data_IF_153458973744
#
_entry.id   IF_153458973744
#
_cell.length_a   1.000
_cell.length_b   1.000
_cell.length_c   1.000
_cell.angle_alpha   90.00
_cell.angle_beta   90.00
_cell.angle_gamma   90.00
#
_symmetry.space_group_name_H-M   'P 1'
#
loop_
_entity.id
_entity.type
_entity.pdbx_description
1 polymer ?
#
# COMPACT_ATOMS: atom_id res chain seq x y z
N UNK A 1 32.81 -10.55 57.82
CA UNK A 1 34.15 -10.26 56.78
C UNK A 1 33.78 -10.83 55.46
N UNK A 2 32.21 -10.94 55.12
CA UNK A 2 31.83 -11.38 53.61
C UNK A 2 31.15 -10.07 52.82
N UNK A 3 30.93 -9.11 53.80
CA UNK A 3 30.14 -7.89 52.92
C UNK A 3 30.76 -6.48 52.24
N UNK A 4 31.85 -6.88 52.61
CA UNK A 4 33.25 -5.67 51.86
C UNK A 4 33.59 -6.21 49.87
N UNK A 5 33.34 -7.17 49.72
CA UNK A 5 33.83 -7.63 48.83
C UNK A 5 32.52 -7.40 47.32
N UNK A 6 31.05 -7.20 47.76
CA UNK A 6 30.07 -7.12 46.75
C UNK A 6 29.82 -5.58 46.38
N UNK A 7 30.36 -4.77 47.25
CA UNK A 7 30.77 -3.36 47.24
C UNK A 7 31.33 -2.54 45.78
N UNK A 8 32.85 -3.36 46.60
CA UNK A 8 33.60 -3.10 45.63
C UNK A 8 33.46 -3.35 44.18
N UNK A 9 32.96 -4.53 43.99
CA UNK A 9 32.71 -5.49 42.30
C UNK A 9 31.45 -4.80 41.57
N UNK A 10 30.37 -3.98 42.75
CA UNK A 10 29.74 -3.47 42.00
C UNK A 10 30.26 -1.66 41.81
N UNK A 11 30.87 -1.56 42.47
CA UNK A 11 31.87 -0.06 41.87
C UNK A 11 32.55 -0.62 40.62
N UNK A 12 33.44 -1.34 40.41
CA UNK A 12 34.44 -1.59 39.19
C UNK A 12 33.22 -1.84 38.08
N UNK A 13 32.05 -2.15 38.62
CA UNK A 13 31.31 -2.41 37.10
C UNK A 13 30.62 -1.37 36.84
N UNK A 14 29.79 -0.80 37.60
CA UNK A 14 29.31 0.97 37.45
C UNK A 14 30.44 1.80 36.92
N UNK A 15 31.78 1.86 37.28
CA UNK A 15 32.54 2.48 36.25
C UNK A 15 32.92 2.01 35.12
N UNK A 16 33.06 0.78 35.16
CA UNK A 16 33.00 0.02 33.55
C UNK A 16 32.26 0.54 32.50
N UNK A 17 31.12 0.57 33.13
CA UNK A 17 29.88 0.99 32.17
C UNK A 17 29.88 2.44 31.11
N UNK A 18 30.35 3.12 32.37
CA UNK A 18 30.04 4.61 32.45
C UNK A 18 31.17 4.88 31.30
N UNK A 19 32.48 4.11 31.32
CA UNK A 19 33.39 4.09 30.47
C UNK A 19 33.03 3.73 29.33
N UNK A 20 32.52 2.34 29.01
CA UNK A 20 31.76 2.33 27.82
C UNK A 20 31.20 2.98 27.22
N UNK A 21 29.75 3.56 28.09
CA UNK A 21 28.78 4.58 27.54
C UNK A 21 29.56 5.86 27.02
N UNK A 22 30.34 6.66 27.95
CA UNK A 22 31.42 7.55 27.35
C UNK A 22 32.42 7.38 25.97
N UNK A 23 32.57 6.31 26.06
CA UNK A 23 33.24 5.56 24.49
C UNK A 23 32.86 5.66 23.37
N UNK A 24 31.75 5.42 23.69
CA UNK A 24 30.34 5.86 22.36
C UNK A 24 30.81 7.18 21.13
N UNK A 25 30.89 6.96 20.43
CA UNK A 25 30.64 8.06 19.21
C UNK A 25 29.43 8.86 19.50
N UNK A 26 29.25 10.23 18.92
CA UNK A 26 28.20 10.77 18.82
C UNK A 26 27.11 10.33 18.65
N UNK A 27 25.93 10.87 19.64
CA UNK A 27 24.39 10.61 18.86
C UNK A 27 24.26 10.29 17.72
N UNK A 28 24.44 11.90 16.57
CA UNK A 28 24.11 11.60 15.40
C UNK A 28 25.22 10.95 14.24
N UNK A 29 25.98 9.68 14.94
CA UNK A 29 26.47 8.80 13.53
C UNK A 29 25.98 7.15 13.78
N UNK A 30 26.13 6.65 12.39
CA UNK A 30 25.66 5.44 12.68
C UNK A 30 26.01 4.17 13.50
N UNK A 31 27.60 4.42 14.07
CA UNK A 31 28.10 4.01 15.20
C UNK A 31 27.33 3.96 16.71
N UNK A 32 26.96 4.77 17.07
CA UNK A 32 25.99 4.82 18.28
C UNK A 32 24.96 4.35 18.72
N UNK A 33 24.03 3.88 17.62
CA UNK A 33 23.40 2.98 18.26
C UNK A 33 23.74 1.61 18.05
N UNK A 34 24.89 0.90 17.26
CA UNK A 34 24.85 -0.38 17.23
C UNK A 34 25.92 -0.69 18.36
N UNK A 35 26.66 0.20 19.20
CA UNK A 35 27.31 0.39 19.94
C UNK A 35 26.66 0.18 21.21
N UNK A 36 25.74 1.39 21.55
CA UNK A 36 24.73 1.23 23.14
C UNK A 36 24.38 -0.16 22.99
N UNK A 37 23.73 -0.80 21.61
CA UNK A 37 22.95 -2.25 21.23
C UNK A 37 24.10 -3.19 22.06
N UNK A 38 25.22 -3.04 21.74
CA UNK A 38 26.06 -4.33 22.24
C UNK A 38 26.63 -3.94 23.70
N UNK A 39 26.66 -2.72 24.24
CA UNK A 39 26.67 -2.22 25.51
C UNK A 39 25.92 -2.98 26.43
N UNK A 40 24.63 -2.59 25.75
CA UNK A 40 22.60 -3.19 26.44
C UNK A 40 23.04 -5.03 26.63
N UNK A 41 23.21 -5.35 25.48
CA UNK A 41 22.77 -7.05 25.21
C UNK A 41 24.51 -7.51 26.15
N UNK A 42 25.40 -7.06 26.51
CA UNK A 42 26.08 -7.51 27.53
C UNK A 42 25.77 -7.47 29.24
N UNK A 43 24.93 -6.88 29.37
CA UNK A 43 24.29 -6.19 30.76
C UNK A 43 23.69 -7.40 31.59
N UNK A 44 23.94 -7.74 32.69
CA UNK A 44 23.03 -8.67 33.70
C UNK A 44 21.99 -6.90 34.19
N UNK A 45 20.60 -7.23 33.71
CA UNK A 45 19.71 -6.16 34.29
C UNK A 45 19.75 -4.68 33.78
N UNK A 46 19.82 -4.97 32.45
CA UNK A 46 20.13 -3.49 31.85
C UNK A 46 19.31 -2.36 32.32
N UNK A 47 18.13 -2.33 32.70
CA UNK A 47 16.99 -1.34 33.03
C UNK A 47 16.91 -0.87 34.33
N UNK A 48 17.53 -1.62 35.28
CA UNK A 48 17.95 -0.83 36.31
C UNK A 48 19.86 -0.48 36.42
N UNK A 49 20.18 -0.94 35.64
CA UNK A 49 21.39 -0.31 35.69
C UNK A 49 21.52 1.37 34.95
N UNK A 50 20.70 1.06 33.98
CA UNK A 50 20.62 2.38 33.12
C UNK A 50 19.93 3.46 33.82
N UNK A 51 18.80 3.07 33.88
CA UNK A 51 18.29 3.65 34.85
C UNK A 51 18.99 4.85 36.18
N UNK A 52 19.57 4.08 37.32
CA UNK A 52 20.79 4.45 37.69
C UNK A 52 21.55 5.58 37.13
N UNK A 53 21.99 5.18 36.18
CA UNK A 53 22.89 6.22 35.87
C UNK A 53 22.11 7.42 35.15
N UNK A 54 20.91 7.73 34.26
CA UNK A 54 20.15 7.96 33.45
C UNK A 54 19.92 9.20 34.89
N UNK A 55 19.24 8.81 36.05
CA UNK A 55 19.27 10.01 37.15
C UNK A 55 20.66 10.43 38.04
N UNK A 56 21.29 10.13 37.46
CA UNK A 56 22.73 10.84 38.48
C UNK A 56 23.32 11.62 37.59
N UNK A 57 23.18 12.93 38.45
CA UNK A 57 23.09 14.22 37.60
C UNK A 57 24.77 14.39 37.92
N UNK A 58 25.53 13.32 38.60
CA UNK A 58 26.80 13.77 38.33
C UNK A 58 27.75 13.40 37.01
N UNK A 59 27.16 12.39 36.58
CA UNK A 59 27.85 12.11 35.03
C UNK A 59 27.36 12.71 34.16
N UNK A 60 28.23 13.16 33.21
CA UNK A 60 28.20 13.98 31.76
C UNK A 60 26.93 13.84 30.92
N UNK A 61 26.19 15.20 30.36
CA UNK A 61 25.01 14.53 29.95
C UNK A 61 24.88 13.58 28.84
N UNK A 62 25.98 13.52 28.05
CA UNK A 62 26.07 12.33 26.76
C UNK A 62 26.25 10.89 27.58
N UNK A 63 26.44 10.51 28.77
CA UNK A 63 26.29 9.08 29.20
C UNK A 63 24.75 9.43 29.88
N UNK A 64 24.48 9.74 30.10
CA UNK A 64 23.02 10.00 30.89
C UNK A 64 21.98 10.02 29.48
N UNK A 65 22.28 10.50 28.58
CA UNK A 65 21.12 10.32 27.01
C UNK A 65 21.77 8.87 26.63
N UNK A 66 22.91 8.64 26.55
CA UNK A 66 23.60 6.83 26.23
C UNK A 66 22.80 5.97 26.93
N UNK A 67 22.58 6.25 28.31
CA UNK A 67 21.84 5.12 29.03
C UNK A 67 20.04 4.89 29.03
N UNK A 68 19.82 6.61 28.76
CA UNK A 68 18.62 6.55 28.41
C UNK A 68 17.97 6.05 27.25
N UNK A 69 18.78 6.11 25.90
CA UNK A 69 18.84 5.54 24.85
C UNK A 69 18.71 3.86 24.80
N UNK A 70 19.92 3.49 25.70
CA UNK A 70 19.86 1.93 25.60
C UNK A 70 18.53 1.44 26.60
N UNK A 71 17.86 2.33 27.97
CA UNK A 71 16.85 2.05 28.38
C UNK A 71 15.73 1.56 27.09
N UNK A 72 15.38 2.70 26.60
CA UNK A 72 14.08 3.06 25.42
C UNK A 72 14.24 2.15 23.98
N UNK A 73 15.76 1.55 24.12
CA UNK A 73 15.69 0.76 22.91
C UNK A 73 15.07 -0.72 23.64
N UNK A 74 15.69 -0.85 24.41
CA UNK A 74 15.12 -2.23 25.33
C UNK A 74 13.53 -2.63 25.27
N UNK A 75 13.43 -1.67 26.24
CA UNK A 75 11.43 -1.24 26.05
C UNK A 75 10.63 -1.50 24.71
N UNK A 76 11.28 -0.81 23.66
CA UNK A 76 10.59 -1.20 22.55
C UNK A 76 11.03 -2.40 22.18
N UNK A 77 12.06 -3.12 21.80
CA UNK A 77 12.17 -4.36 21.67
C UNK A 77 11.50 -4.86 22.54
N UNK A 78 11.31 -4.91 23.46
CA UNK A 78 10.13 -5.76 24.60
C UNK A 78 8.93 -5.55 24.23
N UNK A 79 8.38 -4.43 23.40
CA UNK A 79 7.14 -3.91 22.99
C UNK A 79 6.35 -3.37 23.90
N UNK A 80 7.03 -2.98 25.69
CA UNK A 80 6.57 -2.37 26.56
C UNK A 80 6.14 -1.24 26.45
N UNK A 81 5.73 -0.55 25.24
CA UNK A 81 5.30 0.67 24.97
C UNK A 81 4.60 1.80 25.70
N UNK A 82 3.69 0.98 26.85
CA UNK A 82 3.42 2.41 28.09
C UNK A 82 4.54 2.51 28.81
N UNK A 83 5.68 1.65 29.08
CA UNK A 83 6.52 1.98 30.34
C UNK A 83 7.36 3.05 29.40
N UNK A 84 7.76 3.01 27.96
CA UNK A 84 8.39 3.51 26.70
C UNK A 84 7.91 4.94 26.95
N UNK A 85 6.72 5.35 27.14
CA UNK A 85 5.79 6.32 27.32
C UNK A 85 6.05 7.21 28.34
N UNK A 86 5.96 6.33 29.48
CA UNK A 86 6.08 7.13 30.62
C UNK A 86 7.58 7.35 30.76
N UNK A 87 8.50 6.73 30.49
CA UNK A 87 10.34 7.53 30.37
C UNK A 87 10.64 8.55 29.56
N UNK A 88 9.87 8.34 28.54
CA UNK A 88 10.03 9.14 27.61
C UNK A 88 9.30 10.68 28.07
N UNK A 89 8.50 10.56 28.41
CA UNK A 89 7.09 12.12 29.22
C UNK A 89 8.15 12.98 30.49
N UNK A 90 8.99 11.75 31.43
CA UNK A 90 9.75 11.81 32.84
C UNK A 90 10.93 12.63 31.78
N UNK A 91 11.48 12.15 30.74
CA UNK A 91 13.24 12.66 30.56
C UNK A 91 13.22 13.44 29.42
N UNK A 92 12.72 12.93 28.43
CA UNK A 92 12.36 14.06 26.96
C UNK A 92 12.72 15.68 27.30
N UNK A 93 12.19 15.85 27.94
CA UNK A 93 12.81 17.46 28.35
C UNK A 93 14.26 18.08 28.41
N UNK A 94 14.44 17.22 29.65
CA UNK A 94 16.01 17.31 30.13
C UNK A 94 17.01 16.98 29.07
N UNK A 95 16.15 16.13 28.21
CA UNK A 95 17.39 15.84 27.10
C UNK A 95 16.95 16.09 25.37
N UNK A 96 16.25 17.74 25.66
CA UNK A 96 15.39 18.47 24.38
C UNK A 96 16.26 18.34 23.43
N UNK A 97 17.61 19.01 23.44
CA UNK A 97 18.58 19.01 22.85
C UNK A 97 19.32 17.96 21.44
N UNK A 98 18.86 17.02 22.18
CA UNK A 98 19.66 15.41 21.37
C UNK A 98 18.62 15.29 20.34
N UNK A 99 19.25 14.94 19.28
CA UNK A 99 18.09 14.56 18.00
C UNK A 99 17.27 13.50 17.92
N UNK A 100 17.84 12.33 19.03
CA UNK A 100 17.12 11.11 18.81
C UNK A 100 15.77 11.20 20.15
N UNK A 101 15.49 12.39 20.33
CA UNK A 101 14.29 12.77 20.79
C UNK A 101 13.04 12.70 20.08
N UNK A 102 13.29 13.55 18.99
CA UNK A 102 12.55 13.02 17.75
C UNK A 102 11.94 11.75 17.27
N UNK A 103 13.10 10.63 17.24
CA UNK A 103 12.70 9.60 17.14
C UNK A 103 11.72 8.79 18.31
N UNK A 104 11.47 9.47 19.42
CA UNK A 104 11.39 8.68 20.72
C UNK A 104 9.95 9.18 20.69
N UNK A 105 9.65 10.32 19.87
CA UNK A 105 8.02 11.22 20.03
C UNK A 105 7.65 10.33 19.25
N UNK A 106 8.41 10.17 17.76
CA UNK A 106 7.54 8.85 16.53
C UNK A 106 7.24 7.80 16.32
N UNK A 107 7.73 7.32 18.02
CA UNK A 107 7.40 5.65 18.61
C UNK A 107 6.64 5.98 19.08
N UNK A 108 6.21 6.77 20.30
CA UNK A 108 5.33 6.92 20.83
C UNK A 108 3.92 7.26 20.19
N UNK A 109 3.62 7.97 19.16
CA UNK A 109 2.74 8.50 18.13
C UNK A 109 2.33 7.26 17.43
N UNK A 110 2.90 6.55 16.96
CA UNK A 110 3.38 5.10 16.07
C UNK A 110 2.45 4.40 16.84
N UNK A 111 2.48 4.44 18.08
CA UNK A 111 1.93 3.14 18.85
C UNK A 111 0.46 3.49 19.37
N UNK A 112 0.00 4.81 19.31
CA UNK A 112 -1.30 5.19 19.76
C UNK A 112 -2.28 4.58 17.99
N UNK A 113 -1.75 4.48 17.37
CA UNK A 113 -2.62 3.60 16.72
C UNK A 113 -3.39 4.05 15.81
N UNK A 114 -4.08 5.19 15.54
CA UNK A 114 -4.89 6.09 14.78
C UNK A 114 -4.19 7.15 13.53
N UNK A 115 -4.81 7.26 12.58
CA UNK A 115 -4.41 7.61 11.48
C UNK A 115 -3.64 9.13 11.49
N UNK A 116 -3.78 10.04 12.43
CA UNK A 116 -3.64 11.06 12.59
C UNK A 116 -2.59 11.12 13.90
N UNK A 117 -2.39 10.19 14.62
CA UNK A 117 -0.82 10.07 15.45
C UNK A 117 -0.09 9.43 14.48
N UNK A 118 -0.13 8.51 13.34
CA UNK A 118 0.44 7.83 12.57
C UNK A 118 1.07 9.07 11.86
N UNK A 119 0.83 10.33 11.05
CA UNK A 119 0.76 11.19 10.45
C UNK A 119 1.83 12.59 11.44
N UNK A 120 1.36 12.21 12.75
CA UNK A 120 2.75 12.81 13.69
C UNK A 120 3.85 12.10 13.74
N UNK A 121 3.84 10.52 13.76
CA UNK A 121 5.11 9.63 13.97
C UNK A 121 5.62 10.21 12.12
N UNK A 122 5.34 10.63 11.15
CA UNK A 122 6.51 10.86 10.00
C UNK A 122 6.83 12.21 10.21
N UNK A 123 6.27 12.95 11.08
CA UNK A 123 6.43 14.83 11.11
C UNK A 123 7.62 14.38 11.74
N UNK A 124 7.78 13.55 13.19
CA UNK A 124 8.76 13.45 14.15
C UNK A 124 9.34 12.81 13.51
N UNK A 125 9.40 11.55 12.46
CA UNK A 125 10.67 10.93 11.74
C UNK A 125 11.26 11.99 10.89
N UNK A 126 10.61 12.57 10.34
CA UNK A 126 11.33 13.90 9.29
C UNK A 126 12.20 14.43 9.66
N UNK A 127 12.33 15.24 11.12
CA UNK A 127 13.06 16.12 11.78
C UNK A 127 13.53 15.18 11.90
N UNK A 128 13.49 14.05 12.86
CA UNK A 128 14.80 13.11 13.08
C UNK A 128 15.62 12.65 11.93
N UNK A 129 15.55 12.32 10.72
CA UNK A 129 15.90 12.00 9.46
C UNK A 129 16.83 13.41 9.10
N UNK A 130 16.06 14.55 9.10
CA UNK A 130 16.82 15.88 8.92
C UNK A 130 17.71 16.25 9.92
N UNK A 131 18.07 15.82 10.96
CA UNK A 131 18.74 16.43 11.88
C UNK A 131 20.03 14.94 11.86
N UNK A 132 19.65 13.73 11.23
CA UNK A 132 20.62 12.92 11.65
C UNK A 132 20.48 11.78 10.04
N UNK A 133 21.13 12.92 9.02
CA UNK A 133 20.86 11.89 7.85
C UNK A 133 22.37 11.05 7.34
N UNK A 134 22.97 10.82 8.27
CA UNK A 134 23.85 9.75 7.92
C UNK A 134 23.78 8.46 9.01
N UNK A 135 22.40 8.38 9.99
CA UNK A 135 22.30 7.43 10.46
C UNK A 135 20.64 6.74 9.64
N UNK A 136 21.47 5.19 8.75
CA UNK A 136 20.73 4.50 8.61
C UNK A 136 19.05 3.99 9.50
N UNK A 137 19.14 3.68 10.59
CA UNK A 137 18.43 3.22 11.43
C UNK A 137 17.00 4.47 11.64
N UNK A 138 17.58 5.82 11.40
CA UNK A 138 16.80 7.01 12.00
C UNK A 138 16.13 7.11 10.17
N UNK A 139 16.68 7.47 8.78
CA UNK A 139 16.33 7.14 7.83
C UNK A 139 15.55 5.95 7.66
N UNK A 140 15.77 4.89 7.83
CA UNK A 140 15.05 3.85 7.75
C UNK A 140 13.56 4.02 8.28
N UNK A 141 13.42 4.94 9.57
CA UNK A 141 12.06 5.16 10.37
C UNK A 141 10.86 5.60 9.71
N UNK A 142 11.88 7.05 8.84
CA UNK A 142 10.65 8.12 8.34
C UNK A 142 10.27 6.78 7.25
N UNK A 143 10.82 6.27 6.80
CA UNK A 143 10.23 5.42 5.30
C UNK A 143 9.38 4.21 6.07
N UNK A 144 9.71 3.24 7.10
CA UNK A 144 8.52 2.27 7.34
C UNK A 144 7.13 2.91 8.18
N UNK A 145 7.20 4.51 8.48
CA UNK A 145 6.47 5.18 8.71
C UNK A 145 5.28 6.17 8.11
N UNK A 146 6.12 6.06 7.13
CA UNK A 146 5.33 6.64 5.74
C UNK A 146 3.95 5.76 5.14
N UNK A 147 5.30 4.28 5.22
CA UNK A 147 4.79 3.29 4.31
C UNK A 147 3.78 3.03 5.38
N UNK A 148 3.68 2.77 6.76
CA UNK A 148 2.76 2.67 7.75
C UNK A 148 1.32 3.24 7.56
N UNK A 149 1.97 4.53 7.23
CA UNK A 149 0.96 5.76 7.37
C UNK A 149 -0.17 4.92 6.31
N UNK A 150 0.68 4.98 5.14
CA UNK A 150 -0.12 4.30 3.67
C UNK A 150 -1.00 3.35 3.38
N UNK A 151 -0.59 2.25 3.93
CA UNK A 151 -0.99 1.06 4.60
C UNK A 151 -2.23 1.13 5.28
N UNK A 152 -2.60 2.41 6.10
CA UNK A 152 -3.83 2.51 6.80
C UNK A 152 -4.64 3.74 6.44
N UNK A 153 -4.16 4.22 5.41
CA UNK A 153 -4.78 5.49 4.62
C UNK A 153 -5.51 5.45 3.12
N UNK A 154 -6.68 5.85 3.13
CA UNK A 154 -7.21 5.82 1.98
C UNK A 154 -7.11 6.34 1.06
N UNK A 155 -6.28 7.19 0.87
CA UNK A 155 -5.54 7.93 -0.12
C UNK A 155 -4.19 7.63 0.05
N UNK A 156 -3.60 7.52 -1.03
CA UNK A 156 -2.18 7.36 -1.63
C UNK A 156 -1.33 8.72 -2.47
N UNK A 157 -0.65 9.52 -1.80
CA UNK A 157 0.18 10.56 -2.11
C UNK A 157 1.57 9.98 -3.14
N UNK A 158 1.55 10.37 -3.93
CA UNK A 158 3.00 9.65 -4.81
C UNK A 158 4.37 10.36 -4.41
N UNK A 159 4.06 11.72 -3.97
CA UNK A 159 5.52 12.65 -3.52
C UNK A 159 5.55 11.96 -2.38
N UNK A 160 4.88 11.68 -1.45
CA UNK A 160 5.48 10.77 -0.03
C UNK A 160 5.55 9.66 -0.48
N UNK A 161 5.43 8.78 -0.98
CA UNK A 161 5.93 7.43 -1.21
C UNK A 161 6.99 7.73 -1.78
N UNK A 162 7.64 8.89 -2.75
CA UNK A 162 8.75 8.99 -3.44
C UNK A 162 9.65 9.37 -2.59
N UNK A 163 9.29 9.80 -1.24
CA UNK A 163 10.28 10.22 0.03
C UNK A 163 10.49 9.29 0.62
N UNK A 164 9.72 8.23 1.05
CA UNK A 164 9.64 6.55 1.65
C UNK A 164 10.65 6.16 0.92
N UNK A 165 10.96 5.88 -0.28
CA UNK A 165 11.76 5.14 -1.54
C UNK A 165 13.35 5.60 -1.77
N UNK A 166 13.42 6.97 -1.43
CA UNK A 166 15.09 7.50 -1.56
C UNK A 166 15.06 7.51 -0.24
N UNK A 167 14.12 7.58 1.00
CA UNK A 167 14.75 7.19 2.59
C UNK A 167 15.25 5.69 2.66
N UNK A 168 14.37 4.60 2.01
CA UNK A 168 15.06 3.29 2.47
C UNK A 168 16.22 3.05 1.27
N UNK A 169 16.10 3.71 0.24
CA UNK A 169 17.34 3.24 -0.14
C UNK A 169 18.37 4.08 -0.17
N UNK A 170 18.29 5.26 0.52
CA UNK A 170 19.59 5.72 1.80
C UNK A 170 20.10 4.48 2.58
N UNK A 171 18.88 4.41 3.40
CA UNK A 171 19.54 3.27 4.49
C UNK A 171 20.23 2.27 3.66
N UNK A 172 19.64 1.64 2.98
CA UNK A 172 20.14 0.61 2.34
C UNK A 172 21.41 0.71 1.99
N UNK A 173 21.93 1.68 0.97
CA UNK A 173 23.30 1.91 0.74
C UNK A 173 24.42 2.38 2.10
N UNK A 174 23.64 2.99 2.89
CA UNK A 174 24.55 3.49 4.15
C UNK A 174 25.09 2.16 4.71
N UNK A 175 23.88 1.04 5.09
CA UNK A 175 24.35 0.04 5.50
C UNK A 175 25.07 -1.18 4.18
N UNK A 176 25.27 -0.67 3.08
CA UNK A 176 25.64 -1.66 2.29
C UNK A 176 25.54 -2.98 1.89
N UNK A 177 23.49 -2.81 1.88
CA UNK A 177 22.83 -4.27 1.66
C UNK A 177 22.57 -4.96 2.82
N UNK A 178 23.26 -4.84 4.07
CA UNK A 178 23.73 -5.69 4.69
C UNK A 178 22.61 -5.78 5.53
N UNK A 179 21.54 -5.17 5.94
CA UNK A 179 20.31 -5.13 6.94
C UNK A 179 18.70 -5.68 6.41
N UNK A 180 18.53 -6.76 6.50
CA UNK A 180 17.56 -7.87 6.31
C UNK A 180 16.68 -6.54 6.51
N UNK A 181 15.59 -5.79 7.41
CA UNK A 181 14.58 -5.25 7.61
C UNK A 181 14.47 -3.75 6.88
N UNK A 182 15.36 -3.38 5.99
CA UNK A 182 15.11 -2.78 5.53
C UNK A 182 14.54 -2.69 3.88
N UNK A 183 15.29 -3.84 3.10
CA UNK A 183 14.56 -4.48 2.09
C UNK A 183 13.16 -5.40 2.35
N UNK A 184 13.00 -5.27 3.55
CA UNK A 184 11.00 -5.66 4.60
C UNK A 184 10.39 -4.39 3.62
N UNK A 185 11.02 -3.27 4.51
CA UNK A 185 10.31 -1.77 4.24
C UNK A 185 10.01 -1.51 2.65
N UNK A 186 11.08 -2.12 1.94
CA UNK A 186 11.15 -1.57 0.69
C UNK A 186 10.09 -2.73 -0.17
N UNK A 187 10.08 -4.01 0.35
CA UNK A 187 9.00 -4.55 -0.12
C UNK A 187 7.95 -4.48 0.09
N UNK A 188 7.24 -3.57 1.29
CA UNK A 188 6.11 -2.94 1.41
C UNK A 188 5.79 -1.82 0.73
N UNK A 189 6.46 -0.49 0.29
CA UNK A 189 6.33 0.16 -0.42
C UNK A 189 6.67 -0.09 -1.51
N UNK A 190 6.71 -1.08 -2.75
CA UNK A 190 6.91 -1.54 -3.75
C UNK A 190 5.05 -2.64 -3.76
N UNK A 191 4.94 -2.94 -2.88
CA UNK A 191 3.70 -3.38 -2.98
C UNK A 191 2.14 -2.34 -2.94
N UNK A 192 2.86 -1.28 -2.35
CA UNK A 192 2.12 0.05 -1.78
C UNK A 192 1.90 0.47 -3.64
N UNK A 193 3.19 0.56 -4.64
CA UNK A 193 2.90 1.03 -5.83
C UNK A 193 2.56 -0.06 -6.72
N UNK A 194 1.82 -1.11 -6.49
CA UNK A 194 1.32 -1.91 -7.15
C UNK A 194 2.86 -3.05 -7.62
N UNK A 195 3.52 -2.69 -7.66
CA UNK A 195 4.93 -3.80 -7.80
C UNK A 195 5.28 -5.12 -7.00
N UNK A 196 4.18 -6.06 -7.47
CA UNK A 196 4.18 -7.03 -6.57
C UNK A 196 5.04 -8.01 -6.66
N UNK A 197 5.57 -8.10 -7.82
CA UNK A 197 7.04 -8.87 -8.34
C UNK A 197 8.24 -8.42 -7.64
N UNK A 198 8.56 -7.27 -7.71
CA UNK A 198 10.06 -6.42 -6.94
C UNK A 198 9.62 -6.75 -5.01
N UNK A 199 8.36 -6.59 -5.10
CA UNK A 199 7.90 -6.27 -3.61
C UNK A 199 8.48 -7.83 -3.21
N UNK A 200 8.11 -9.25 -4.05
CA UNK A 200 8.31 -10.53 -3.47
C UNK A 200 9.83 -11.23 -3.58
N UNK A 201 10.85 -10.07 -4.37
CA UNK A 201 12.17 -10.41 -4.47
C UNK A 201 12.70 -9.62 -3.17
N UNK A 202 12.10 -8.31 -2.75
CA UNK A 202 12.70 -7.68 -1.73
C UNK A 202 12.31 -8.40 -0.37
N UNK A 203 11.47 -8.71 -0.16
CA UNK A 203 11.07 -9.47 1.31
C UNK A 203 12.06 -11.33 0.94
N UNK A 204 12.05 -11.08 0.05
CA UNK A 204 13.14 -12.89 -0.04
C UNK A 204 14.54 -12.14 0.58
N UNK A 205 14.97 -11.41 0.43
CA UNK A 205 16.16 -10.55 0.44
C UNK A 205 16.25 -10.50 1.65
N UNK A 206 15.26 -9.94 2.50
CA UNK A 206 14.94 -9.51 3.95
C UNK A 206 15.01 -10.98 4.68
N UNK A 207 14.65 -11.96 4.47
CA UNK A 207 14.73 -13.47 5.12
C UNK A 207 16.09 -13.70 4.57
N UNK A 208 16.90 -13.41 3.34
CA UNK A 208 17.91 -14.11 3.56
C UNK A 208 19.11 -13.32 4.28
N UNK A 209 18.73 -12.27 4.13
CA UNK A 209 19.93 -11.11 5.35
C UNK A 209 19.85 -11.27 6.85
N UNK A 210 18.34 -12.21 6.83
CA UNK A 210 18.56 -12.78 8.71
C UNK A 210 18.90 -13.68 9.59
N UNK A 211 20.28 -12.86 10.38
CA UNK A 211 21.20 -14.00 10.66
C UNK A 211 20.39 -14.66 11.97
N UNK A 212 20.45 -15.95 11.70
CA UNK A 212 19.78 -17.26 12.52
C UNK A 212 20.47 -17.17 13.85
N UNK A 213 21.94 -17.03 13.98
CA UNK A 213 21.99 -16.74 15.50
C UNK A 213 21.56 -14.98 16.12
N UNK A 214 20.63 -14.28 15.55
CA UNK A 214 20.16 -13.52 16.73
C UNK A 214 18.62 -13.69 17.03
N UNK A 215 18.82 -13.28 18.42
CA UNK A 215 17.80 -12.90 19.34
C UNK A 215 16.61 -12.81 19.09
N UNK A 216 16.74 -11.95 18.06
CA UNK A 216 15.27 -11.43 17.46
C UNK A 216 15.36 -12.18 16.00
N UNK A 217 16.16 -13.66 16.01
CA UNK A 217 15.41 -13.87 14.61
C UNK A 217 14.28 -14.43 14.21
N UNK A 218 13.12 -14.99 14.78
CA UNK A 218 12.17 -16.09 14.77
C UNK A 218 11.36 -14.71 14.72
N UNK A 219 10.90 -13.48 15.72
CA UNK A 219 10.43 -12.32 15.44
C UNK A 219 10.36 -11.76 14.53
N UNK A 220 11.48 -11.22 13.59
CA UNK A 220 11.77 -10.86 11.88
C UNK A 220 11.37 -11.43 10.92
N UNK A 221 11.67 -13.20 11.20
CA UNK A 221 11.23 -13.90 10.30
C UNK A 221 9.45 -14.13 10.22
N UNK A 222 8.79 -14.23 11.21
CA UNK A 222 7.24 -13.94 11.42
C UNK A 222 7.30 -12.29 10.56
N UNK A 223 7.62 -11.28 11.05
CA UNK A 223 7.04 -10.02 10.22
C UNK A 223 7.35 -10.31 8.57
N UNK A 224 8.47 -10.34 8.33
CA UNK A 224 8.49 -11.21 6.64
C UNK A 224 7.88 -11.83 6.14
N UNK A 225 7.31 -13.21 6.72
CA UNK A 225 6.43 -14.20 6.15
C UNK A 225 4.94 -13.32 6.47
N UNK A 226 4.68 -12.29 7.43
CA UNK A 226 3.80 -11.47 7.41
C UNK A 226 3.35 -10.59 5.95
N UNK A 227 4.77 -9.64 5.97
CA UNK A 227 4.49 -8.99 4.77
C UNK A 227 4.62 -9.84 3.38
N UNK A 228 4.70 -10.87 3.21
CA UNK A 228 5.07 -12.27 1.80
C UNK A 228 3.21 -12.17 1.75
N UNK A 229 2.58 -12.32 2.94
CA UNK A 229 1.07 -12.64 2.79
C UNK A 229 0.61 -11.60 2.58
N UNK A 230 0.73 -10.36 2.93
CA UNK A 230 -0.01 -9.00 2.60
C UNK A 230 0.41 -8.20 1.34
N UNK A 231 1.62 -8.77 0.67
CA UNK A 231 2.10 -8.53 -1.04
C UNK A 231 1.13 -9.33 -1.54
N UNK A 232 0.80 -11.00 -1.51
CA UNK A 232 -0.17 -11.95 -2.69
C UNK A 232 -1.16 -11.12 -2.09
N UNK A 233 -2.08 -11.08 -0.81
CA UNK A 233 -3.72 -10.44 -0.63
C UNK A 233 -3.52 -9.09 -1.37
N UNK A 234 -2.75 -8.03 -1.11
CA UNK A 234 -2.63 -7.00 -2.31
C UNK A 234 -3.16 -7.31 -3.58
N UNK A 235 -2.32 -8.13 -4.11
CA UNK A 235 -2.35 -8.52 -5.49
C UNK A 235 -3.50 -8.79 -5.74
N UNK A 236 -3.82 -10.02 -5.09
CA UNK A 236 -5.10 -10.68 -5.55
C UNK A 236 -6.46 -9.15 -5.38
N UNK A 237 -6.44 -8.38 -4.34
CA UNK A 237 -7.27 -7.33 -4.21
C UNK A 237 -7.46 -6.58 -5.50
N UNK A 238 -6.28 -6.51 -5.92
CA UNK A 238 -5.79 -5.92 -7.71
C UNK A 238 -6.34 -6.12 -8.53
N UNK A 239 -5.85 -7.36 -8.83
CA UNK A 239 -6.82 -8.51 -9.91
C UNK A 239 -8.46 -8.28 -9.32
N UNK A 240 -8.54 -8.37 -8.51
CA UNK A 240 -10.47 -8.73 -8.53
C UNK A 240 -10.96 -7.38 -8.03
N UNK A 241 -10.15 -6.03 -8.11
CA UNK A 241 -11.01 -4.80 -9.04
C UNK A 241 -10.77 -4.47 -10.01
N UNK A 242 -10.14 -5.43 -10.97
CA UNK A 242 -9.85 -5.41 -12.18
C UNK A 242 -10.88 -6.36 -13.40
N UNK A 243 -11.11 -6.85 -12.32
CA UNK A 243 -11.97 -8.18 -12.47
C UNK A 243 -13.56 -7.45 -12.69
N UNK A 244 -13.78 -6.70 -11.30
CA UNK A 244 -14.96 -6.19 -11.20
C UNK A 244 -15.68 -4.99 -12.20
N UNK A 245 -14.66 -4.36 -12.11
CA UNK A 245 -14.25 -3.27 -13.03
C UNK A 245 -15.08 -3.46 -14.80
N UNK A 246 -14.01 -4.66 -15.30
CA UNK A 246 -14.35 -5.30 -16.39
C UNK A 246 -16.00 -6.09 -16.44
N UNK A 247 -16.28 -6.54 -15.50
CA UNK A 247 -17.60 -6.66 -14.86
C UNK A 247 -18.49 -6.38 -15.51
N UNK A 248 -18.60 -5.13 -14.77
CA UNK A 248 -19.03 -3.70 -15.15
C UNK A 248 -19.49 -2.88 -16.17
N UNK A 249 -17.87 -2.70 -16.95
CA UNK A 249 -18.52 -2.30 -18.34
C UNK A 249 -18.89 -3.58 -19.40
N UNK A 250 -18.84 -4.91 -19.16
CA UNK A 250 -19.31 -5.51 -20.12
C UNK A 250 -20.97 -6.02 -19.79
N UNK A 251 -21.34 -5.22 -18.38
CA UNK A 251 -23.10 -4.81 -17.77
C UNK A 251 -23.41 -3.59 -18.85
N UNK A 252 -22.27 -2.85 -18.83
CA UNK A 252 -23.29 -1.82 -18.99
C UNK A 252 -23.46 -2.00 -20.88
N UNK A 253 -22.36 -2.53 -21.35
CA UNK A 253 -22.90 -2.80 -23.30
C UNK A 253 -23.52 -3.60 -22.57
N UNK A 254 -24.09 -4.98 -22.43
CA UNK A 254 -24.91 -5.74 -22.56
C UNK A 254 -26.37 -4.89 -22.02
N UNK A 255 -26.98 -3.97 -21.27
CA UNK A 255 -27.74 -3.09 -20.96
C UNK A 255 -28.41 -2.41 -22.16
N UNK A 256 -27.11 -1.03 -22.62
CA UNK A 256 -27.18 -0.67 -23.97
C UNK A 256 -27.61 -1.74 -25.33
N UNK A 257 -27.02 -2.90 -25.17
CA UNK A 257 -27.43 -3.61 -26.27
C UNK A 257 -29.04 -3.98 -25.99
N UNK A 258 -29.72 -4.43 -25.01
CA UNK A 258 -30.76 -4.72 -24.59
C UNK A 258 -31.73 -3.43 -24.93
N UNK A 259 -31.63 -2.30 -24.44
CA UNK A 259 -32.39 -1.33 -24.89
C UNK A 259 -32.23 -1.00 -26.40
N UNK A 260 -31.38 -0.94 -26.95
CA UNK A 260 -30.55 -0.56 -28.50
C UNK A 260 -32.29 -2.06 -29.09
N UNK A 261 -32.15 -3.10 -28.46
CA UNK A 261 -33.30 -4.15 -29.36
C UNK A 261 -34.68 -3.47 -28.93
N UNK A 262 -34.92 -3.06 -27.99
CA UNK A 262 -35.91 -2.80 -27.20
C UNK A 262 -36.71 -1.95 -28.05
N UNK A 263 -35.68 -0.61 -28.03
CA UNK A 263 -35.94 0.34 -29.46
C UNK A 263 -35.94 0.37 -30.96
N UNK A 264 -35.35 -0.77 -31.47
CA UNK A 264 -35.81 -1.68 -32.51
C UNK A 264 -37.27 -2.32 -32.64
N UNK A 265 -37.54 -3.15 -31.60
CA UNK A 265 -38.79 -3.61 -31.29
C UNK A 265 -39.80 -2.47 -31.13
N UNK A 266 -39.63 -1.70 -30.52
CA UNK A 266 -40.30 -0.61 -30.48
C UNK A 266 -40.89 -0.37 -31.90
N UNK A 267 -39.85 0.58 -32.42
CA UNK A 267 -39.92 1.53 -33.76
C UNK A 267 -40.72 0.08 -35.14
N UNK A 268 -40.11 -1.32 -35.07
CA UNK A 268 -40.82 -2.16 -35.84
C UNK A 268 -42.34 -2.32 -35.31
N UNK A 269 -42.92 -2.30 -33.85
CA UNK A 269 -44.49 -2.61 -33.75
C UNK A 269 -45.36 -0.95 -34.30
N UNK A 270 -44.63 0.18 -34.04
CA UNK A 270 -44.98 1.22 -33.99
C UNK A 270 -45.21 1.57 -35.43
N UNK A 271 -44.31 0.85 -36.68
CA UNK A 271 -44.33 1.20 -37.86
C UNK A 271 -45.76 0.28 -38.58
N UNK A 272 -45.48 -0.94 -38.13
CA UNK A 272 -46.79 -1.99 -38.15
C UNK A 272 -48.11 -1.74 -38.41
N UNK A 273 -48.21 -0.51 -36.85
CA UNK A 273 -49.30 -0.43 -36.51
C UNK A 273 -49.94 0.31 -37.45
N UNK A 274 -49.02 1.58 -37.79
CA UNK A 274 -49.13 2.92 -38.87
C UNK A 274 -49.81 2.67 -40.01
N UNK A 275 -49.05 1.38 -40.83
CA UNK A 275 -49.05 0.73 -42.41
C UNK A 275 -50.81 0.18 -41.77
N UNK A 276 -50.82 -0.67 -40.75
CA UNK A 276 -52.02 -1.61 -40.81
C UNK A 276 -53.32 -0.19 -40.99
N UNK A 277 -53.26 0.79 -40.03
CA UNK A 277 -54.06 1.86 -39.74
C UNK A 277 -54.27 2.60 -41.42
N UNK A 278 -53.20 2.67 -41.73
CA UNK A 278 -53.38 3.67 -43.35
C UNK A 278 -54.12 2.31 -44.17
N UNK A 279 -53.40 1.16 -44.27
CA UNK A 279 -53.83 0.16 -44.87
C UNK A 279 -55.34 -0.15 -44.88
N UNK A 280 -55.80 -0.27 -44.11
CA UNK A 280 -57.15 0.06 -43.45
C UNK A 280 -58.34 0.88 -44.55
N UNK A 281 -57.59 2.48 -44.42
CA UNK A 281 -58.21 3.28 -44.85
C UNK A 281 -58.39 3.29 -46.90
N UNK A 282 -57.99 2.96 -46.67
CA UNK A 282 -57.44 2.65 -48.86
C UNK A 282 -58.11 1.91 -49.84
N UNK A 283 -57.90 2.21 -50.53
CA UNK A 283 -58.78 0.82 -51.65
C UNK A 283 -58.20 -0.46 -51.50
N UNK A 284 -58.87 -1.43 -51.66
CA UNK A 284 -58.16 -3.15 -51.73
C UNK A 284 -57.26 -3.09 -52.12
N UNK A 285 -56.73 -2.64 -53.43
CA UNK A 285 -55.54 -3.10 -54.63
C UNK A 285 -54.60 -1.91 -53.74
N UNK A 286 -54.94 -0.68 -53.39
CA UNK A 286 -53.81 -0.03 -52.99
C UNK A 286 -53.41 -0.10 -51.18
N UNK A 287 -54.34 -1.12 -50.83
CA UNK A 287 -53.94 -1.20 -49.42
C UNK A 287 -52.88 -2.91 -49.60
N UNK A 288 -53.15 -3.85 -50.82
CA UNK A 288 -52.22 -4.77 -50.87
C UNK A 288 -50.90 -4.66 -50.98
N UNK A 289 -51.00 -3.41 -51.90
CA UNK A 289 -49.86 -2.70 -52.46
C UNK A 289 -48.88 -1.98 -51.14
N UNK A 290 -49.63 -1.31 -50.62
CA UNK A 290 -48.95 -0.78 -49.19
C UNK A 290 -48.60 -1.44 -48.16
N UNK A 291 -48.91 -3.24 -48.19
CA UNK A 291 -48.85 -4.30 -47.02
C UNK A 291 -47.60 -4.55 -47.54
N UNK A 292 -47.30 -4.60 -48.82
CA UNK A 292 -46.36 -5.66 -49.97
C UNK A 292 -44.80 -4.68 -49.88
N UNK A 293 -44.99 -3.15 -49.99
CA UNK A 293 -44.04 -2.22 -50.30
C UNK A 293 -43.14 -2.23 -48.66
N UNK A 294 -44.13 -2.36 -47.72
CA UNK A 294 -44.12 -2.46 -46.07
C UNK A 294 -43.43 -3.40 -45.48
N UNK A 295 -43.92 -4.71 -46.34
CA UNK A 295 -42.83 -5.97 -45.72
C UNK A 295 -41.54 -5.91 -46.99
N UNK A 296 -41.62 -5.75 -47.76
CA UNK A 296 -40.21 -5.04 -48.69
C UNK A 296 -39.55 -4.33 -48.12
N UNK A 297 -39.80 -3.25 -47.42
CA UNK A 297 -39.09 -2.26 -46.43
C UNK A 297 -38.08 -2.64 -44.96
N UNK A 298 -39.62 -3.65 -44.48
CA UNK A 298 -39.30 -4.09 -43.52
C UNK A 298 -37.57 -4.79 -43.36
N UNK A 299 -37.81 -5.99 -44.27
CA UNK A 299 -37.02 -7.43 -44.62
C UNK A 299 -35.72 -6.35 -45.33
N UNK A 300 -35.52 -5.24 -45.93
CA UNK A 300 -34.24 -4.08 -46.23
C UNK A 300 -33.82 -4.08 -44.76
N UNK A 301 -34.56 -3.44 -43.73
CA UNK A 301 -34.31 -2.83 -42.04
C UNK A 301 -33.75 -3.92 -41.41
N UNK A 302 -34.33 -4.83 -41.83
CA UNK A 302 -33.55 -6.52 -40.74
C UNK A 302 -32.28 -7.03 -41.33
N UNK A 303 -32.58 -7.14 -43.11
CA UNK A 303 -30.91 -7.42 -43.42
C UNK A 303 -29.81 -6.41 -43.42
N UNK A 304 -30.12 -4.94 -43.05
CA UNK A 304 -29.15 -4.03 -42.41
C UNK A 304 -28.59 -4.27 -40.93
N UNK A 305 -29.64 -4.24 -40.15
CA UNK A 305 -29.40 -5.48 -38.92
C UNK A 305 -28.58 -6.17 -38.65
N UNK A 306 -28.82 -7.54 -39.51
CA UNK A 306 -28.25 -8.73 -39.65
C UNK A 306 -26.77 -8.71 -39.72
N UNK A 307 -26.52 -7.84 -40.80
CA UNK A 307 -24.93 -7.28 -41.83
C UNK A 307 -24.21 -6.95 -40.01
N UNK A 308 -24.52 -6.53 -39.69
CA UNK A 308 -24.05 -6.04 -38.33
C UNK A 308 -23.78 -7.36 -37.07
N UNK A 309 -24.88 -8.27 -36.96
CA UNK A 309 -24.73 -9.75 -36.03
C UNK A 309 -24.19 -10.84 -36.96
N UNK A 310 -23.95 -11.14 -38.31
CA UNK A 310 -23.40 -12.18 -38.87
C UNK A 310 -22.59 -12.22 -39.93
N UNK A 311 -21.67 -13.05 -39.78
CA UNK A 311 -20.31 -13.02 -40.74
C UNK A 311 -20.93 -13.59 -41.97
N UNK A 312 -21.83 -14.00 -42.32
CA UNK A 312 -22.41 -14.55 -43.29
C UNK A 312 -22.99 -13.51 -44.50
N UNK A 313 -22.32 -13.15 -45.45
CA UNK A 313 -22.43 -12.17 -46.42
C UNK A 313 -23.25 -12.52 -47.64
N UNK A 314 -23.66 -13.81 -47.68
CA UNK A 314 -24.31 -14.08 -48.92
C UNK A 314 -25.83 -14.17 -48.63
N UNK A 315 -25.91 -14.54 -47.48
CA UNK A 315 -27.63 -14.19 -46.57
C UNK A 315 -27.65 -13.16 -46.65
N UNK A 316 -27.07 -12.25 -46.54
CA UNK A 316 -27.66 -10.76 -46.56
C UNK A 316 -27.71 -10.40 -47.78
N UNK A 317 -27.13 -10.65 -48.96
CA UNK A 317 -26.76 -10.20 -49.91
C UNK A 317 -28.46 -10.76 -50.83
N UNK A 318 -29.04 -12.16 -49.96
CA UNK A 318 -30.49 -12.62 -50.58
C UNK A 318 -31.48 -11.84 -49.83
N UNK A 319 -31.58 -11.23 -48.50
CA UNK A 319 -32.43 -10.47 -48.21
C UNK A 319 -32.42 -9.14 -48.94
N UNK A 320 -31.64 -8.08 -49.40
CA UNK A 320 -31.49 -6.74 -49.41
C UNK A 320 -32.32 -7.68 -51.47
N UNK A 321 -31.97 -8.68 -52.02
CA UNK A 321 -31.91 -9.00 -53.13
C UNK A 321 -34.08 -8.96 -53.07
N UNK A 322 -34.25 -9.63 -52.25
CA UNK A 322 -35.83 -10.09 -51.88
C UNK A 322 -36.39 -8.80 -51.14
N UNK A 323 -36.14 -8.14 -50.50
CA UNK A 323 -36.78 -6.89 -49.79
C UNK A 323 -36.98 -6.06 -51.19
N UNK A 324 -35.78 -5.69 -51.90
CA UNK A 324 -36.14 -4.88 -53.10
C UNK A 324 -37.22 -5.18 -54.38
N UNK A 325 -36.70 -6.75 -53.89
CA UNK A 325 -38.46 -7.15 -55.29
C UNK A 325 -39.38 -6.55 -54.55
N UNK A 326 -39.40 -7.50 -53.37
CA UNK A 326 -41.22 -6.94 -52.81
C UNK A 326 -41.48 -5.18 -52.92
N UNK A 327 -40.22 -4.33 -52.83
CA UNK A 327 -40.35 -2.57 -52.97
C UNK A 327 -40.83 -2.06 -53.98
N UNK A 328 -40.28 -3.42 -55.42
CA UNK A 328 -40.66 -3.04 -56.51
C UNK A 328 -41.68 -3.58 -57.66
N UNK A 329 -42.28 -4.48 -57.12
CA UNK A 329 -43.24 -5.10 -57.63
C UNK A 329 -44.27 -4.24 -57.54
N UNK A 330 -45.08 -3.41 -56.52
CA UNK A 330 -46.04 -2.61 -57.02
C UNK A 330 -45.91 -1.70 -57.60
N UNK A 331 -44.96 -1.21 -58.13
CA UNK A 331 -44.71 -0.28 -58.84
C UNK A 331 -44.71 -0.35 -60.03
N UNK A 332 -44.47 -1.23 -60.48
CA UNK A 332 -44.60 -2.42 -61.54
C UNK A 332 -45.40 -2.84 -62.23
N UNK A 333 -46.66 -3.05 -61.58
CA UNK A 333 -48.03 -3.39 -61.29
C UNK A 333 -49.10 -2.13 -61.35
N UNK A 334 -48.86 -0.88 -61.50
CA UNK A 334 -49.03 0.22 -61.68
C UNK A 334 -49.52 0.48 -63.54
N UNK A 335 -48.83 -0.24 -64.57
CA UNK A 335 -48.74 -0.06 -65.81
C UNK A 335 -50.07 -0.67 -66.38
#
# INVERSE_FOLDING_TARGET
MADNNSGNRQASTRSRLVRQLESLPASTTQEFSTGIRRVVEGLAQPERRLRKLVKDTTLNSSVRFAALYGWLLRLRREERYAEYEAVVRRYAEEFAGEPYVYTFHAIIAKNKGDTANLRSAVEYSRQAAELMPEVAGVIHQLAAFIVEYFERSETVVTEELGEAGRAVDRAIAITRGRTGHYFETKARLLALRGDYASARIAVGQAIELEPRTSVDYHRRLTEYQATRVRIDLLQQRSHWNDQLEQNRRELAEFKAQQLQLLGLLAAVVAFVAATANIASKTSQADGIRLIQAMAGSLIVVFASFSLVSTKSTWRIACMYAVGFLMLAVPYLLKR
#
